data_IF_336096543319
#
_entry.id   IF_336096543319
#
_cell.length_a   1.000
_cell.length_b   1.000
_cell.length_c   1.000
_cell.angle_alpha   90.00
_cell.angle_beta   90.00
_cell.angle_gamma   90.00
#
_symmetry.space_group_name_H-M   'P 1'
#
loop_
_entity.id
_entity.type
_entity.pdbx_description
1 polymer ?
#
# COMPACT_ATOMS: atom_id res chain seq x y z
N UNK A 1 -9.41 0.00 16.25
CA UNK A 1 -9.69 0.91 17.02
C UNK A 1 -10.96 2.03 16.98
N UNK A 2 -11.64 2.20 18.47
CA UNK A 2 -12.73 2.68 18.91
C UNK A 2 -12.20 4.11 18.67
N UNK A 3 -12.46 5.09 17.22
CA UNK A 3 -12.28 6.24 17.64
C UNK A 3 -13.19 6.76 19.01
N UNK A 4 -14.14 6.06 19.43
CA UNK A 4 -15.00 6.40 20.45
C UNK A 4 -14.15 6.10 21.72
N UNK A 5 -13.74 7.17 22.25
CA UNK A 5 -13.30 7.13 24.06
C UNK A 5 -13.91 5.78 24.26
N UNK A 6 -13.60 5.19 24.72
CA UNK A 6 -14.07 4.25 25.81
C UNK A 6 -14.18 4.96 27.16
N UNK A 7 -14.22 6.14 27.43
CA UNK A 7 -14.29 6.55 28.47
C UNK A 7 -15.50 6.99 28.99
N UNK A 8 -16.25 6.10 29.92
CA UNK A 8 -17.23 5.86 30.35
C UNK A 8 -18.11 4.47 30.52
N UNK A 9 -17.65 3.76 29.24
CA UNK A 9 -17.57 2.46 29.43
C UNK A 9 -17.44 1.43 29.93
N UNK A 10 -16.31 1.58 30.86
CA UNK A 10 -15.48 0.08 31.57
C UNK A 10 -15.39 -1.04 30.76
N UNK A 11 -15.38 -0.98 29.45
CA UNK A 11 -14.76 -2.00 28.24
C UNK A 11 -13.42 -1.02 27.79
N UNK A 12 -12.06 -2.18 27.86
CA UNK A 12 -11.10 -2.06 27.68
C UNK A 12 -10.97 -3.06 26.66
N UNK A 13 -11.38 -2.68 25.18
CA UNK A 13 -10.54 -3.57 23.98
C UNK A 13 -9.86 -3.82 24.17
N UNK A 14 -8.56 -4.82 24.01
CA UNK A 14 -7.06 -4.49 23.23
C UNK A 14 -6.80 -4.48 21.76
N UNK A 15 -6.07 -4.40 21.60
CA UNK A 15 -6.18 -3.58 19.85
C UNK A 15 -5.80 -5.37 19.36
N UNK A 16 -5.42 -6.43 19.84
CA UNK A 16 -5.83 -7.74 19.16
C UNK A 16 -6.92 -8.45 19.18
N UNK A 17 -7.88 -8.03 20.41
CA UNK A 17 -9.21 -8.34 20.57
C UNK A 17 -9.90 -7.85 18.93
N UNK A 18 -9.72 -6.23 18.62
CA UNK A 18 -10.15 -5.72 17.69
C UNK A 18 -9.87 -6.62 16.31
N UNK A 19 -8.43 -7.12 16.32
CA UNK A 19 -7.81 -7.84 15.18
C UNK A 19 -8.48 -9.24 14.80
N UNK A 20 -8.47 -9.81 16.13
CA UNK A 20 -9.53 -11.24 16.16
C UNK A 20 -10.97 -10.87 15.83
N UNK A 21 -11.62 -9.88 15.77
CA UNK A 21 -13.21 -9.80 15.33
C UNK A 21 -13.42 -9.62 13.64
N UNK A 22 -11.96 -8.82 13.28
CA UNK A 22 -11.94 -8.33 11.60
C UNK A 22 -11.36 -9.79 11.07
N UNK A 23 -10.64 -10.38 11.84
CA UNK A 23 -9.68 -11.55 11.12
C UNK A 23 -10.08 -13.11 11.47
N UNK A 24 -10.12 -14.15 10.96
CA UNK A 24 -10.28 -14.27 9.77
C UNK A 24 -11.32 -14.04 8.70
N UNK A 25 -11.01 -13.04 7.38
CA UNK A 25 -11.87 -13.15 6.44
C UNK A 25 -12.63 -13.75 6.18
N UNK A 26 -14.15 -13.62 5.86
CA UNK A 26 -15.05 -14.61 4.77
C UNK A 26 -15.27 -14.95 3.90
N UNK A 27 -15.35 -15.94 3.54
CA UNK A 27 -15.31 -16.41 2.06
C UNK A 27 -16.16 -15.55 0.81
N UNK A 28 -17.13 -14.47 1.65
CA UNK A 28 -17.42 -13.76 1.16
C UNK A 28 -16.47 -12.26 0.61
N UNK A 29 -15.85 -11.87 1.67
CA UNK A 29 -15.07 -11.08 1.90
C UNK A 29 -13.76 -11.09 1.08
N UNK A 30 -13.35 -12.53 0.97
CA UNK A 30 -11.95 -12.70 0.28
C UNK A 30 -12.42 -12.96 -1.46
N UNK A 31 -14.04 -13.02 -1.96
CA UNK A 31 -14.17 -13.25 -2.99
C UNK A 31 -14.45 -11.53 -3.40
N UNK A 32 -14.97 -10.24 -2.67
CA UNK A 32 -14.85 -9.16 -3.12
C UNK A 32 -13.53 -8.68 -2.95
N UNK A 33 -12.42 -8.91 -1.72
CA UNK A 33 -10.85 -8.36 -1.92
C UNK A 33 -10.55 -8.95 -3.66
N UNK A 34 -10.44 -10.22 -4.35
CA UNK A 34 -10.03 -10.47 -5.43
C UNK A 34 -10.40 -9.77 -6.41
N UNK A 35 -11.74 -9.44 -6.12
CA UNK A 35 -12.11 -8.95 -7.47
C UNK A 35 -11.66 -7.43 -7.40
N UNK A 36 -12.09 -6.98 -6.33
CA UNK A 36 -11.89 -5.34 -6.28
C UNK A 36 -10.50 -5.29 -6.92
N UNK A 37 -9.23 -5.88 -6.26
CA UNK A 37 -7.94 -6.00 -6.88
C UNK A 37 -7.63 -6.36 -7.89
N UNK A 38 -8.10 -7.49 -8.01
CA UNK A 38 -8.03 -7.40 -10.06
C UNK A 38 -8.35 -6.65 -10.81
N UNK A 39 -9.49 -5.87 -10.50
CA UNK A 39 -10.47 -4.60 -11.05
C UNK A 39 -9.46 -3.40 -10.97
N UNK A 40 -9.02 -3.01 -9.87
CA UNK A 40 -7.98 -1.92 -9.60
C UNK A 40 -6.78 -2.29 -10.59
N UNK A 41 -6.15 -3.52 -10.57
CA UNK A 41 -4.86 -3.21 -11.65
C UNK A 41 -5.39 -3.49 -13.23
N UNK A 42 -6.75 -4.08 -13.33
CA UNK A 42 -6.78 -3.60 -14.94
C UNK A 42 -6.90 -1.81 -15.10
N UNK A 43 -7.80 -1.17 -14.00
CA UNK A 43 -7.56 -0.24 -14.13
C UNK A 43 -6.46 1.11 -14.19
N UNK A 44 -5.47 0.53 -13.21
CA UNK A 44 -4.73 1.47 -13.36
C UNK A 44 -3.53 0.94 -14.42
N UNK A 45 -3.48 -0.12 -14.64
CA UNK A 45 -2.54 -0.50 -15.77
C UNK A 45 -3.65 -0.13 -17.58
N UNK A 46 -4.66 0.27 -17.64
CA UNK A 46 -5.63 1.25 -18.52
C UNK A 46 -5.14 2.30 -18.03
N UNK A 47 -5.02 3.49 -16.88
CA UNK A 47 -4.08 4.25 -17.04
C UNK A 47 -2.94 4.77 -17.29
N UNK A 48 -2.37 3.50 -17.12
CA UNK A 48 -0.78 4.06 -17.37
C UNK A 48 -0.50 4.29 -18.54
N UNK A 49 -1.72 3.35 -19.22
CA UNK A 49 -0.85 3.11 -20.88
C UNK A 49 -2.00 5.03 -21.76
N UNK A 50 -2.81 5.40 -21.24
CA UNK A 50 -2.89 6.96 -21.33
C UNK A 50 -2.27 7.67 -20.82
N UNK A 51 -1.29 7.41 -20.13
CA UNK A 51 -0.11 8.93 -19.35
C UNK A 51 0.62 9.69 -20.19
N UNK A 52 0.69 10.61 -20.38
CA UNK A 52 1.56 11.21 -21.21
C UNK A 52 2.29 12.55 -20.76
N UNK A 53 3.67 12.63 -21.19
CA UNK A 53 4.13 13.89 -20.79
C UNK A 53 3.39 15.45 -21.41
N UNK A 54 3.39 16.38 -20.37
CA UNK A 54 2.47 17.40 -20.34
C UNK A 54 1.44 17.39 -19.31
N UNK A 55 0.56 16.24 -19.21
CA UNK A 55 -0.65 15.92 -17.92
C UNK A 55 -0.02 16.62 -16.45
N UNK A 56 -0.93 17.34 -15.96
CA UNK A 56 -0.46 17.72 -14.90
C UNK A 56 -0.90 16.68 -13.76
N UNK A 57 -0.22 16.67 -12.42
CA UNK A 57 -0.80 15.96 -11.55
C UNK A 57 -2.57 15.84 -11.31
N UNK A 58 -3.19 16.95 -11.25
CA UNK A 58 -3.96 16.80 -11.71
C UNK A 58 -5.37 16.21 -12.72
N UNK A 59 -4.88 16.13 -13.52
CA UNK A 59 -5.07 15.40 -14.89
C UNK A 59 -4.92 13.87 -14.77
N UNK A 60 -4.17 13.40 -14.03
CA UNK A 60 -3.79 12.06 -13.64
C UNK A 60 -4.65 11.66 -12.32
N UNK A 61 -4.85 12.51 -11.80
CA UNK A 61 -6.11 12.43 -10.88
C UNK A 61 -7.38 12.09 -11.37
N UNK A 62 -7.55 13.00 -12.01
CA UNK A 62 -8.97 13.04 -12.48
C UNK A 62 -8.95 11.71 -13.48
N UNK A 63 -8.27 11.40 -14.31
CA UNK A 63 -7.93 9.86 -15.00
C UNK A 63 -8.11 8.79 -14.10
N UNK A 64 -7.90 8.65 -12.82
CA UNK A 64 -7.22 7.60 -11.94
C UNK A 64 -9.08 7.21 -11.44
N UNK A 65 -9.46 8.39 -10.65
CA UNK A 65 -10.73 8.49 -10.44
C UNK A 65 -11.94 8.45 -11.22
N UNK A 66 -12.04 9.16 -12.54
CA UNK A 66 -12.75 8.37 -13.96
C UNK A 66 -12.95 7.01 -13.78
N UNK A 67 -11.47 6.38 -14.31
CA UNK A 67 -11.75 4.97 -13.94
C UNK A 67 -12.20 4.00 -13.18
N UNK A 68 -11.64 4.36 -12.20
CA UNK A 68 -12.39 3.50 -10.95
C UNK A 68 -13.83 4.19 -10.93
N UNK A 69 -13.97 4.95 -10.88
CA UNK A 69 -15.76 5.21 -10.48
C UNK A 69 -16.37 4.66 -11.50
N UNK A 70 -16.00 4.44 -13.08
CA UNK A 70 -17.14 3.59 -13.86
C UNK A 70 -17.03 2.18 -13.64
N UNK A 71 -16.46 1.92 -12.38
CA UNK A 71 -16.87 0.38 -11.89
C UNK A 71 -17.29 0.41 -10.46
N UNK A 72 -17.87 2.04 -10.13
CA UNK A 72 -18.26 1.88 -8.82
C UNK A 72 -17.56 2.22 -7.91
N UNK A 73 -16.09 2.47 -7.95
CA UNK A 73 -14.59 2.06 -7.18
C UNK A 73 -14.40 3.24 -6.49
N UNK A 74 -14.66 3.39 -5.34
CA UNK A 74 -14.31 5.26 -4.65
C UNK A 74 -13.13 4.63 -4.32
N UNK A 75 -12.38 5.83 -4.84
CA UNK A 75 -11.04 6.22 -4.35
C UNK A 75 -10.66 6.79 -3.32
N UNK A 76 -10.31 6.42 -1.74
CA UNK A 76 -10.33 6.69 -0.60
C UNK A 76 -9.05 7.64 -0.60
N UNK A 77 -8.10 7.42 -1.11
CA UNK A 77 -6.92 7.74 -1.64
C UNK A 77 -6.61 7.92 -3.46
N UNK A 78 -6.36 9.11 -3.56
CA UNK A 78 -5.94 9.11 -5.09
C UNK A 78 -4.77 10.27 -5.25
N UNK A 79 -3.08 9.60 -4.63
CA UNK A 79 -2.25 10.51 -5.05
C UNK A 79 -1.70 10.55 -6.44
N UNK A 80 -1.30 11.73 -6.97
CA UNK A 80 -0.20 11.44 -8.30
C UNK A 80 0.52 12.70 -8.43
N UNK A 81 1.93 12.04 -7.89
CA UNK A 81 2.93 12.92 -8.42
C UNK A 81 4.07 13.13 -9.32
N UNK A 82 4.59 14.02 -9.73
CA UNK A 82 5.78 14.27 -10.91
C UNK A 82 6.84 14.55 -10.08
N UNK A 83 7.51 14.23 -11.07
CA UNK A 83 9.23 14.57 -11.64
C UNK A 83 9.81 14.69 -10.13
N UNK A 84 10.68 15.80 -10.08
CA UNK A 84 11.06 16.21 -8.62
C UNK A 84 10.58 15.74 -7.19
N UNK A 85 8.99 16.47 -7.42
CA UNK A 85 7.96 15.81 -6.21
C UNK A 85 7.91 14.28 -5.95
N UNK A 86 7.92 13.94 -7.12
CA UNK A 86 7.61 12.14 -7.12
C UNK A 86 9.15 11.58 -6.51
N UNK A 87 10.35 12.41 -6.89
CA UNK A 87 11.69 11.38 -6.39
C UNK A 87 11.85 11.93 -5.01
N UNK A 88 11.63 13.25 -4.33
CA UNK A 88 11.68 13.31 -3.24
C UNK A 88 10.85 13.18 -2.26
N UNK A 89 9.70 13.33 -2.40
CA UNK A 89 8.36 13.37 -1.34
C UNK A 89 7.74 11.94 -1.56
N UNK A 90 7.81 10.95 -0.15
CA UNK A 90 7.15 10.02 0.12
C UNK A 90 5.59 9.54 -0.73
N UNK A 91 4.96 10.69 -0.21
CA UNK A 91 3.43 11.01 -0.10
C UNK A 91 2.83 12.65 -0.76
N UNK A 92 3.67 13.01 -1.55
CA UNK A 92 2.89 14.79 -1.98
C UNK A 92 1.68 14.53 -2.40
N UNK A 93 1.03 15.47 -1.69
CA UNK A 93 -0.22 15.93 -2.47
C UNK A 93 -0.18 16.67 -3.84
N UNK A 94 -1.10 16.04 -4.66
CA UNK A 94 -0.76 16.99 -6.00
C UNK A 94 -0.86 18.31 -5.75
N UNK A 95 -0.65 19.43 -6.64
CA UNK A 95 -0.02 20.71 -6.64
C UNK A 95 -0.49 20.94 -7.96
N UNK A 96 -0.42 19.88 -8.97
CA UNK A 96 -0.83 20.63 -10.51
C UNK A 96 0.34 20.90 -11.28
N UNK A 97 1.40 20.39 -10.78
CA UNK A 97 2.90 20.49 -11.62
C UNK A 97 2.48 19.64 -12.95
N UNK A 98 3.07 20.08 -14.15
CA UNK A 98 3.07 19.43 -15.43
C UNK A 98 3.92 18.15 -14.83
N UNK A 99 3.84 16.89 -15.85
CA UNK A 99 4.62 15.99 -15.81
C UNK A 99 5.54 15.91 -17.22
N UNK A 100 7.09 15.94 -17.00
CA UNK A 100 8.10 15.78 -17.83
C UNK A 100 8.60 14.07 -18.19
N UNK A 101 8.91 13.59 -17.05
CA UNK A 101 9.53 12.57 -17.37
C UNK A 101 9.04 10.88 -16.18
N UNK A 102 8.65 11.50 -15.27
CA UNK A 102 8.33 10.53 -14.21
C UNK A 102 7.31 10.88 -13.40
N UNK A 103 6.48 10.15 -12.75
CA UNK A 103 5.04 9.93 -12.44
C UNK A 103 4.98 8.86 -11.11
N UNK A 104 4.56 8.90 -9.92
CA UNK A 104 3.99 7.79 -8.96
C UNK A 104 2.44 8.32 -9.18
N UNK A 105 2.01 6.86 -8.84
CA UNK A 105 0.56 7.05 -8.90
C UNK A 105 0.19 5.85 -7.44
N UNK A 106 -0.47 6.53 -6.50
CA UNK A 106 -0.86 5.69 -5.11
C UNK A 106 -2.36 5.90 -5.41
N UNK A 107 -2.88 4.77 -4.39
CA UNK A 107 -4.33 4.46 -4.92
C UNK A 107 -4.70 3.69 -3.66
N UNK A 108 -5.78 4.10 -2.91
CA UNK A 108 -6.15 3.26 -2.12
C UNK A 108 -8.24 3.05 -2.83
N UNK A 109 -8.49 2.10 -2.84
CA UNK A 109 -9.83 1.86 -3.83
C UNK A 109 -10.52 1.24 -2.88
N UNK A 110 -11.72 1.68 -2.59
CA UNK A 110 -13.11 0.80 -1.83
C UNK A 110 -14.21 0.20 -2.98
N UNK A 111 -14.49 -0.73 -2.51
CA UNK A 111 -15.91 -1.43 -2.76
C UNK A 111 -16.65 -2.00 -1.90
N UNK A 112 -18.20 -2.38 -1.42
CA UNK A 112 -18.35 -3.41 -0.67
C UNK A 112 -18.19 -3.22 0.55
N UNK A 113 -17.54 -2.45 1.18
CA UNK A 113 -17.01 -2.55 2.52
C UNK A 113 -15.60 -2.74 2.41
N UNK A 114 -14.99 -3.06 1.30
CA UNK A 114 -13.35 -3.62 1.52
C UNK A 114 -12.59 -2.54 0.38
N UNK A 115 -11.29 -2.46 1.14
CA UNK A 115 -10.26 -1.61 0.96
C UNK A 115 -9.38 -2.64 -0.13
N UNK A 116 -8.24 -1.80 -0.98
CA UNK A 116 -6.96 -2.18 -1.50
C UNK A 116 -5.97 -1.02 -1.61
N UNK A 117 -4.82 -1.48 -1.58
CA UNK A 117 -4.15 -0.60 -2.04
C UNK A 117 -3.03 -0.58 -2.64
N UNK A 118 -2.64 0.34 -3.94
CA UNK A 118 -1.44 0.03 -5.12
C UNK A 118 -0.70 1.24 -5.56
N UNK A 119 0.98 1.26 -5.77
CA UNK A 119 1.21 2.04 -6.79
C UNK A 119 1.62 1.65 -7.74
N UNK A 120 2.29 2.86 -8.54
CA UNK A 120 2.73 2.38 -9.52
C UNK A 120 3.78 3.31 -10.40
N UNK A 121 4.92 3.63 -10.89
CA UNK A 121 5.58 4.40 -10.99
C UNK A 121 5.92 4.48 -12.73
N UNK A 122 5.91 5.35 -13.62
CA UNK A 122 5.93 5.09 -14.65
C UNK A 122 6.72 6.34 -15.07
N UNK A 123 7.62 5.87 -16.24
CA UNK A 123 8.93 6.60 -16.56
C UNK A 123 8.68 6.46 -17.68
N UNK A 124 9.25 8.23 -18.28
CA UNK A 124 9.60 8.79 -20.02
C UNK A 124 10.92 9.16 -20.30
N UNK A 125 11.39 7.94 -20.97
CA UNK A 125 12.69 7.89 -21.37
C UNK A 125 13.52 6.91 -20.85
N UNK A 126 14.89 7.15 -20.44
CA UNK A 126 15.49 5.82 -19.64
C UNK A 126 15.63 6.70 -18.17
N UNK A 127 15.56 5.64 -17.03
CA UNK A 127 15.89 6.33 -15.50
C UNK A 127 17.34 6.27 -15.35
N UNK A 128 17.76 7.00 -14.45
CA UNK A 128 18.83 6.88 -13.98
C UNK A 128 19.35 5.85 -12.85
N UNK A 129 20.60 5.28 -13.16
CA UNK A 129 21.18 4.25 -12.63
C UNK A 129 20.39 3.82 -10.61
N UNK A 130 20.83 5.39 -10.26
CA UNK A 130 20.33 5.68 -9.12
C UNK A 130 18.84 5.09 -8.65
N UNK A 131 17.86 5.55 -9.18
CA UNK A 131 16.71 5.35 -9.32
C UNK A 131 16.33 4.15 -9.60
N UNK A 132 16.71 3.41 -10.68
CA UNK A 132 16.84 1.96 -10.44
C UNK A 132 17.13 1.29 -9.60
N UNK A 133 18.70 1.50 -8.96
CA UNK A 133 18.74 0.63 -7.46
C UNK A 133 17.68 0.72 -6.65
N UNK A 134 17.49 2.05 -6.16
CA UNK A 134 16.45 2.48 -5.67
C UNK A 134 15.03 1.85 -5.75
N UNK A 135 14.40 1.51 -6.86
CA UNK A 135 13.85 0.65 -7.28
C UNK A 135 13.73 -0.85 -6.79
N UNK A 136 14.68 -1.08 -6.99
CA UNK A 136 15.38 -2.27 -6.64
C UNK A 136 15.62 -3.31 -4.96
N UNK A 137 15.70 -2.18 -4.50
CA UNK A 137 15.96 -2.10 -2.70
C UNK A 137 14.18 -2.21 -2.50
N UNK A 138 13.72 -1.00 -2.48
CA UNK A 138 12.27 -1.34 -2.04
C UNK A 138 11.32 -2.51 -2.76
N UNK A 139 11.89 -2.91 -3.99
CA UNK A 139 11.52 -4.06 -4.45
C UNK A 139 11.88 -5.59 -3.56
N UNK A 140 13.19 -5.85 -3.19
CA UNK A 140 13.66 -6.18 -2.41
C UNK A 140 12.86 -6.66 -0.77
N UNK A 141 12.92 -5.34 -0.57
CA UNK A 141 11.88 -5.18 0.87
C UNK A 141 10.64 -5.51 0.73
N UNK A 142 9.83 -4.90 -0.37
CA UNK A 142 8.40 -6.03 -0.71
C UNK A 142 8.49 -6.92 -0.21
N UNK A 143 9.69 -7.94 -0.89
CA UNK A 143 9.44 -9.59 -1.47
C UNK A 143 10.15 -10.23 0.10
N UNK A 144 11.41 -9.77 0.71
CA UNK A 144 10.97 -9.71 1.94
C UNK A 144 10.56 -9.65 3.14
N UNK A 145 9.04 -8.69 3.14
CA UNK A 145 8.06 -8.56 3.87
C UNK A 145 7.01 -9.38 3.40
N UNK A 146 6.99 -9.82 2.97
CA UNK A 146 5.81 -10.98 2.03
C UNK A 146 6.26 -12.01 2.32
N UNK A 147 7.48 -13.09 2.13
CA UNK A 147 8.21 -13.93 2.82
C UNK A 147 8.07 -14.20 3.91
N UNK A 148 8.05 -13.48 4.93
CA UNK A 148 8.00 -13.19 6.08
C UNK A 148 6.73 -13.13 6.88
N UNK A 149 5.85 -12.89 5.74
CA UNK A 149 4.19 -13.03 6.53
C UNK A 149 3.66 -14.41 6.70
N UNK A 150 3.60 -14.99 7.62
CA UNK A 150 3.28 -16.51 7.42
C UNK A 150 2.02 -16.19 8.39
N UNK A 151 0.96 -17.45 8.58
CA UNK A 151 -0.46 -17.72 9.20
C UNK A 151 0.99 -17.96 10.74
N UNK A 152 0.65 -17.47 12.05
CA UNK A 152 1.29 -17.76 13.11
C UNK A 152 2.62 -17.12 13.35
N UNK A 153 3.02 -16.22 12.72
CA UNK A 153 4.39 -15.08 12.65
C UNK A 153 3.62 -14.11 13.20
N UNK A 154 4.55 -13.42 13.38
CA UNK A 154 4.27 -11.74 14.65
C UNK A 154 4.47 -10.61 13.30
N UNK A 155 3.88 -9.41 13.71
CA UNK A 155 4.02 -8.23 13.03
C UNK A 155 5.62 -7.82 13.21
N UNK A 156 6.38 -8.39 14.42
CA UNK A 156 7.78 -8.17 14.57
C UNK A 156 8.85 -8.92 13.62
N UNK A 157 8.27 -9.97 13.08
CA UNK A 157 8.66 -10.92 12.71
C UNK A 157 9.35 -10.40 11.05
N UNK A 158 7.54 -9.70 10.63
CA UNK A 158 7.95 -8.92 9.38
C UNK A 158 8.55 -7.64 9.45
N UNK A 159 8.61 -6.67 10.53
CA UNK A 159 9.26 -5.66 11.17
C UNK A 159 10.90 -6.14 10.59
N UNK A 160 11.76 -6.58 11.47
CA UNK A 160 12.88 -7.18 11.50
C UNK A 160 14.09 -7.48 10.14
N UNK A 161 12.81 -8.27 9.38
CA UNK A 161 13.36 -8.00 7.61
C UNK A 161 12.93 -7.34 7.06
N UNK A 162 12.04 -6.41 7.36
CA UNK A 162 11.82 -5.15 6.52
C UNK A 162 13.08 -3.93 7.13
N UNK A 163 13.62 -4.26 8.49
CA UNK A 163 14.95 -3.20 8.37
C UNK A 163 16.14 -3.88 8.13
N UNK A 164 16.39 -5.16 8.15
CA UNK A 164 17.45 -6.22 7.67
C UNK A 164 17.28 -5.94 6.28
N UNK A 165 16.56 -5.96 5.46
CA UNK A 165 16.43 -5.60 4.11
C UNK A 165 16.51 -4.46 3.61
N UNK A 166 16.56 -3.19 4.38
CA UNK A 166 16.65 -1.71 3.80
C UNK A 166 18.19 -1.70 4.28
N UNK A 167 19.00 -2.12 5.23
CA UNK A 167 20.03 -2.15 5.40
C UNK A 167 21.00 -3.09 4.60
N UNK A 168 20.70 -4.11 4.18
CA UNK A 168 21.64 -4.82 2.95
C UNK A 168 21.41 -4.35 1.65
N UNK A 169 20.52 -3.25 1.50
CA UNK A 169 20.38 -2.22 0.42
C UNK A 169 21.05 -0.88 0.60
N UNK A 170 22.07 -0.83 1.62
CA UNK A 170 22.37 0.57 2.20
C UNK A 170 21.65 1.73 2.33
N UNK A 171 20.46 1.28 3.21
CA UNK A 171 19.44 2.36 2.85
C UNK A 171 18.90 2.32 4.24
N UNK A 172 19.46 1.62 5.49
CA UNK A 172 19.28 1.76 6.84
C UNK A 172 18.24 2.81 7.53
N UNK A 173 18.09 3.52 7.41
CA UNK A 173 17.11 4.81 8.02
C UNK A 173 16.05 4.66 7.07
N UNK A 174 16.03 4.35 5.99
CA UNK A 174 14.73 4.54 5.33
C UNK A 174 13.34 4.05 5.78
N UNK A 175 13.45 2.99 6.34
CA UNK A 175 12.02 2.40 6.65
C UNK A 175 11.56 3.27 8.15
N UNK A 176 12.29 4.24 8.68
CA UNK A 176 11.62 5.21 9.67
C UNK A 176 11.15 6.22 9.36
N UNK A 177 11.46 6.29 8.12
CA UNK A 177 10.80 7.99 7.19
C UNK A 177 9.57 7.44 6.64
N UNK A 178 9.10 6.58 6.52
CA UNK A 178 7.43 6.22 6.08
C UNK A 178 6.84 5.13 7.03
N UNK A 179 5.82 4.83 6.65
CA UNK A 179 4.81 3.62 7.11
C UNK A 179 5.03 2.49 6.34
N UNK A 180 5.37 1.52 6.69
CA UNK A 180 5.83 -0.16 6.03
C UNK A 180 4.66 -0.72 5.57
N UNK A 181 3.19 -0.17 5.95
CA UNK A 181 2.41 -0.99 6.08
C UNK A 181 1.13 -1.41 6.84
N UNK A 182 0.43 -2.67 6.96
CA UNK A 182 -0.41 -3.35 7.51
C UNK A 182 -1.26 -4.15 7.79
N UNK A 183 -2.40 -5.04 8.13
CA UNK A 183 -3.39 -5.60 7.61
C UNK A 183 -4.03 -3.84 7.57
N UNK A 184 -5.11 -4.37 6.51
CA UNK A 184 -6.14 -3.59 5.82
C UNK A 184 -8.00 -4.17 5.87
N UNK A 185 -8.46 -2.94 5.95
CA UNK A 185 -10.24 -3.15 5.71
C UNK A 185 -10.53 -2.45 5.30
N UNK A 186 -12.08 -2.58 5.95
CA UNK A 186 -13.45 -1.49 5.51
C UNK A 186 -12.95 -0.03 5.65
N UNK A 187 -11.67 0.79 6.37
CA UNK A 187 -11.87 1.79 6.82
C UNK A 187 -9.95 2.50 5.85
N UNK A 188 -9.73 0.72 5.39
CA UNK A 188 -8.02 1.11 4.90
C UNK A 188 -7.39 0.56 5.70
N UNK A 189 -6.05 0.52 6.27
CA UNK A 189 -5.36 0.18 7.18
C UNK A 189 -5.88 -0.04 8.74
N UNK A 190 -5.45 -0.88 9.58
CA UNK A 190 -6.32 -1.27 10.64
C UNK A 190 -5.11 -0.69 11.81
N UNK A 191 -4.11 -1.00 11.39
CA UNK A 191 -2.92 -0.71 12.30
C UNK A 191 -1.67 -0.58 11.78
N UNK A 192 -0.78 -0.18 12.10
CA UNK A 192 0.60 -0.37 11.33
C UNK A 192 1.55 -1.44 11.84
N UNK A 193 2.40 -1.81 11.34
CA UNK A 193 3.13 -3.26 12.34
C UNK A 193 3.68 -2.81 13.68
N UNK A 194 4.43 -2.10 13.08
CA UNK A 194 5.05 -1.28 15.03
C UNK A 194 4.01 -0.74 15.86
N UNK A 195 3.07 -0.22 15.35
CA UNK A 195 1.83 -0.51 16.55
C UNK A 195 1.75 -1.54 17.52
N UNK A 196 1.60 -3.16 16.98
CA UNK A 196 1.15 -4.14 17.76
C UNK A 196 2.60 -5.31 17.24
N UNK A 197 3.72 -4.84 17.47
CA UNK A 197 4.65 -5.65 17.14
C UNK A 197 4.50 -7.53 17.09
N UNK A 198 4.11 -7.45 18.43
CA UNK A 198 3.71 -9.14 19.02
C UNK A 198 2.34 -9.59 18.53
N UNK A 199 1.60 -8.93 17.55
CA UNK A 199 0.26 -9.14 17.54
C UNK A 199 0.63 -10.24 16.13
N UNK A 200 -0.34 -11.54 16.28
CA UNK A 200 -0.25 -12.74 15.42
C UNK A 200 -0.92 -12.35 14.35
N UNK A 201 -0.40 -13.12 13.23
CA UNK A 201 -0.70 -12.93 11.48
C UNK A 201 -1.93 -14.08 11.63
N UNK A 202 -2.67 -14.09 11.52
CA UNK A 202 -4.03 -14.72 11.09
C UNK A 202 -4.56 -14.88 9.89
N UNK A 203 -5.11 -16.48 9.68
CA UNK A 203 -5.27 -17.01 8.25
C UNK A 203 -6.41 -16.29 7.97
N UNK A 204 -6.11 -16.08 6.48
CA UNK A 204 -7.10 -14.85 5.64
C UNK A 204 -7.04 -13.82 5.97
N UNK A 205 -5.89 -12.86 6.45
CA UNK A 205 -5.68 -11.72 6.48
C UNK A 205 -5.04 -11.19 5.08
N UNK A 206 -5.80 -9.55 4.67
CA UNK A 206 -5.13 -8.97 3.60
C UNK A 206 -3.98 -7.94 4.46
N UNK A 207 -3.25 -7.90 3.62
CA UNK A 207 -1.86 -6.58 3.84
C UNK A 207 -1.97 -5.52 2.56
N UNK A 208 -1.70 -4.80 2.90
CA UNK A 208 -0.87 -4.00 2.00
C UNK A 208 0.30 -3.12 2.59
N UNK A 209 1.36 -3.35 2.21
CA UNK A 209 2.70 -3.20 2.12
C UNK A 209 3.21 -1.81 1.46
N UNK A 210 3.51 -1.29 1.62
CA UNK A 210 4.43 0.13 0.78
C UNK A 210 5.85 0.47 1.07
N UNK A 211 6.85 -0.40 1.35
CA UNK A 211 8.22 0.14 1.36
C UNK A 211 8.35 0.95 0.11
N UNK A 212 9.23 1.84 0.83
CA UNK A 212 9.70 3.52 -0.10
C UNK A 212 11.27 3.87 0.05
N UNK A 213 11.88 3.95 -1.06
CA UNK A 213 13.30 4.65 -0.96
C UNK A 213 12.73 5.81 -1.67
N UNK A 214 13.60 7.15 -1.47
CA UNK A 214 13.05 8.57 -2.21
C UNK A 214 13.30 7.90 -3.19
N UNK A 215 11.78 8.16 -4.01
CA UNK A 215 11.35 8.20 -5.83
C UNK A 215 11.57 7.03 -5.94
N UNK A 216 11.36 6.08 -5.13
CA UNK A 216 10.95 4.12 -5.77
C UNK A 216 9.94 4.35 -4.18
N UNK A 217 8.63 3.42 -5.07
CA UNK A 217 8.05 3.05 -4.37
C UNK A 217 7.33 1.37 -4.79
N UNK A 218 7.23 0.55 -3.71
CA UNK A 218 6.41 -0.49 -4.45
C UNK A 218 5.12 -0.99 -3.08
N UNK A 219 3.95 -1.04 -3.94
CA UNK A 219 3.04 -0.68 -3.09
C UNK A 219 1.82 -2.33 -3.38
N UNK A 220 1.66 -2.99 -3.32
CA UNK A 220 0.23 -3.72 -3.23
C UNK A 220 -0.48 -4.47 -2.29
N UNK A 221 -1.38 -4.58 -2.36
CA UNK A 221 -2.67 -5.53 -1.62
C UNK A 221 -2.27 -7.31 -2.02
N UNK A 222 -2.11 -7.73 -0.96
CA UNK A 222 -2.50 -9.07 -0.99
C UNK A 222 -3.19 -10.08 0.46
N UNK A 223 -3.59 -10.71 -0.27
CA UNK A 223 -3.94 -12.21 0.98
C UNK A 223 -3.43 -13.13 0.93
N UNK A 224 -3.53 -13.15 2.15
CA UNK A 224 -2.66 -14.12 2.92
C UNK A 224 -3.33 -15.66 3.44
N UNK A 225 -3.08 -16.70 2.98
CA UNK A 225 -3.55 -17.64 3.40
C UNK A 225 -2.65 -18.89 3.90
N UNK A 226 -3.43 -19.98 4.52
CA UNK A 226 -2.38 -21.24 4.54
C UNK A 226 -2.13 -21.98 3.25
N UNK A 227 -2.17 -21.49 2.09
CA UNK A 227 -1.75 -22.20 1.04
C UNK A 227 -0.63 -21.02 0.60
N UNK A 228 -0.63 -20.13 0.98
CA UNK A 228 0.50 -18.57 1.20
C UNK A 228 0.12 -17.44 0.38
N UNK A 229 0.56 -16.05 -0.14
CA UNK A 229 0.23 -15.29 -0.71
C UNK A 229 -0.46 -15.35 -2.29
N UNK A 230 -1.78 -14.63 -2.11
CA UNK A 230 -2.11 -14.38 -3.12
C UNK A 230 -2.66 -12.42 -3.66
#
# INVERSE_FOLDING_TARGET
ATDASTAGLGVKLSDQDLLDLYYPLTDSEVKKYRWLGRKCSEVIESVADKVRPGMTEFDLQYLVARELWYWDIFPTVNLASVDERAMSLKQPVPKGMPLESFVSLSVCARRWGVVVSMSRLLYFGEPSQELLEKFEVSGKVLAAMQSATQVGSTYRDVLDVNEKAYADGGHDDEWQKHVQGGPILTKGRVCHLRDQPDALIANRTVFAFNPTCAGSKHEDTFLLTRKGIE
#
